data_IF_720086529426
#
_entry.id   IF_720086529426
#
_cell.length_a   1.000
_cell.length_b   1.000
_cell.length_c   1.000
_cell.angle_alpha   90.00
_cell.angle_beta   90.00
_cell.angle_gamma   90.00
#
_symmetry.space_group_name_H-M   'P 1'
#
loop_
_entity.id
_entity.type
_entity.pdbx_description
1 polymer ?
#
# COMPACT_ATOMS: atom_id res chain seq x y z
N UNK A 1 -8.89 -35.15 -10.25
CA UNK A 1 -7.60 -34.93 -10.12
C UNK A 1 -7.45 -33.55 -11.08
N UNK A 2 -7.74 -32.28 -10.12
CA UNK A 2 -7.23 -31.24 -10.85
C UNK A 2 -6.82 -30.13 -10.25
N UNK A 3 -5.52 -29.62 -11.09
CA UNK A 3 -4.24 -28.55 -10.64
C UNK A 3 -5.12 -27.64 -10.81
N UNK A 4 -5.70 -26.92 -10.01
CA UNK A 4 -5.61 -24.79 -10.14
C UNK A 4 -4.18 -24.64 -9.87
N UNK A 5 -3.46 -24.25 -11.05
CA UNK A 5 -2.33 -23.42 -11.39
C UNK A 5 -2.66 -22.40 -10.47
N UNK A 6 -1.08 -21.89 -9.86
CA UNK A 6 -1.47 -20.63 -9.66
C UNK A 6 -1.32 -19.00 -10.43
N UNK A 7 -2.28 -18.99 -10.76
CA UNK A 7 -1.88 -17.68 -11.44
C UNK A 7 -1.76 -16.42 -10.95
N UNK A 8 0.05 -16.31 -10.93
CA UNK A 8 0.57 -15.23 -10.66
C UNK A 8 0.02 -13.90 -11.78
N UNK A 9 -0.49 -13.53 -10.87
CA UNK A 9 -1.23 -12.02 -11.52
C UNK A 9 0.03 -10.82 -10.98
N UNK A 10 0.75 -10.33 -12.12
CA UNK A 10 1.50 -9.33 -12.09
C UNK A 10 0.48 -7.89 -11.65
N UNK A 11 0.20 -7.55 -10.29
CA UNK A 11 -0.84 -6.32 -10.82
C UNK A 11 -0.40 -5.27 -10.78
N UNK A 12 -1.04 -5.00 -12.04
CA UNK A 12 -0.48 -3.46 -12.73
C UNK A 12 -0.43 -2.22 -11.73
N UNK A 13 -1.04 -2.37 -10.10
CA UNK A 13 -1.18 -1.75 -9.17
C UNK A 13 0.32 -1.18 -8.47
N UNK A 14 1.11 -2.51 -8.13
CA UNK A 14 2.55 -2.19 -8.11
C UNK A 14 3.29 -1.63 -8.53
N UNK A 15 3.14 -1.77 -9.84
CA UNK A 15 3.90 -0.81 -11.23
C UNK A 15 3.36 0.31 -10.88
N UNK A 16 2.36 1.11 -10.58
CA UNK A 16 1.43 2.11 -10.34
C UNK A 16 2.41 3.20 -8.77
N UNK A 17 2.87 2.24 -7.81
CA UNK A 17 3.04 2.73 -6.75
C UNK A 17 4.60 3.22 -6.91
N UNK A 18 5.70 2.83 -7.31
CA UNK A 18 6.88 2.70 -7.78
C UNK A 18 7.25 3.34 -8.37
N UNK A 19 6.39 3.95 -9.63
CA UNK A 19 6.33 5.01 -10.75
C UNK A 19 6.43 6.26 -10.06
N UNK A 20 4.88 6.49 -8.82
CA UNK A 20 4.72 7.64 -8.59
C UNK A 20 5.57 7.85 -7.86
N UNK A 21 6.13 7.61 -6.75
CA UNK A 21 6.91 7.51 -5.67
C UNK A 21 8.47 7.54 -6.37
N UNK A 22 9.08 7.05 -7.51
CA UNK A 22 10.27 7.54 -8.08
C UNK A 22 10.24 9.26 -8.86
N UNK A 23 8.82 9.24 -9.35
CA UNK A 23 8.16 10.87 -9.57
C UNK A 23 8.34 11.81 -8.94
N UNK A 24 7.61 11.86 -7.63
CA UNK A 24 7.78 12.31 -6.81
C UNK A 24 9.06 12.61 -5.81
N UNK A 25 10.00 11.72 -5.74
CA UNK A 25 10.83 12.00 -5.61
C UNK A 25 12.28 12.44 -6.12
N UNK A 26 12.32 12.00 -7.65
CA UNK A 26 12.85 12.99 -8.30
C UNK A 26 12.77 14.52 -8.28
N UNK A 27 11.43 14.73 -8.26
CA UNK A 27 11.44 15.88 -8.06
C UNK A 27 11.59 17.10 -7.12
N UNK A 28 11.07 16.38 -5.61
CA UNK A 28 11.82 16.74 -4.70
C UNK A 28 13.03 16.92 -4.40
N UNK A 29 13.65 15.47 -4.93
CA UNK A 29 15.05 15.73 -4.83
C UNK A 29 16.19 17.04 -5.79
N UNK A 30 15.59 17.26 -6.73
CA UNK A 30 16.15 18.36 -7.52
C UNK A 30 15.57 19.41 -7.05
N UNK A 31 14.43 20.20 -6.44
CA UNK A 31 14.05 21.53 -5.76
C UNK A 31 14.58 21.36 -4.61
N UNK A 32 15.15 20.44 -3.05
CA UNK A 32 15.37 20.09 -2.39
C UNK A 32 16.80 20.49 -2.43
N UNK A 33 17.47 19.80 -3.33
CA UNK A 33 19.23 19.78 -3.37
C UNK A 33 19.37 21.36 -3.83
N UNK A 34 18.56 21.64 -5.14
CA UNK A 34 19.00 23.07 -6.04
C UNK A 34 18.69 24.06 -4.69
N UNK A 35 17.77 23.90 -3.81
CA UNK A 35 17.15 25.29 -2.76
C UNK A 35 18.39 25.03 -1.67
N UNK A 36 18.95 24.00 -1.61
CA UNK A 36 19.54 23.88 -0.43
C UNK A 36 20.96 24.34 -0.93
N UNK A 37 21.46 24.01 -1.88
CA UNK A 37 23.00 24.34 -2.76
C UNK A 37 22.98 25.98 -2.53
N UNK A 38 21.42 26.65 -3.25
CA UNK A 38 21.66 27.77 -3.40
C UNK A 38 21.70 28.87 -2.10
N UNK A 39 21.15 27.98 -0.84
CA UNK A 39 20.50 28.92 0.55
C UNK A 39 22.45 28.73 1.30
N UNK A 40 23.11 27.67 1.20
CA UNK A 40 24.51 27.86 1.47
C UNK A 40 25.69 28.59 0.34
N UNK A 41 25.32 28.56 -0.58
CA UNK A 41 25.91 29.52 -1.68
C UNK A 41 25.66 31.20 -1.06
N UNK A 42 24.76 31.54 -0.81
CA UNK A 42 24.05 32.64 -0.18
C UNK A 42 24.45 33.18 1.26
N UNK A 43 25.09 32.17 1.77
CA UNK A 43 25.53 31.98 3.09
C UNK A 43 26.85 32.72 3.04
N UNK A 44 27.53 32.43 1.88
CA UNK A 44 29.04 33.32 1.46
C UNK A 44 30.34 32.19 2.12
N UNK A 45 29.70 30.57 1.75
CA UNK A 45 30.25 29.53 1.51
C UNK A 45 31.30 29.25 0.73
N UNK A 46 32.22 28.66 1.07
CA UNK A 46 33.24 28.08 -0.02
C UNK A 46 33.00 26.99 -1.29
N UNK A 47 33.15 26.87 -2.04
CA UNK A 47 32.77 25.62 -3.23
C UNK A 47 32.99 24.51 -2.64
N UNK A 48 34.06 24.07 -1.52
CA UNK A 48 34.04 22.58 -1.20
C UNK A 48 32.64 22.54 -0.10
N UNK A 49 32.57 23.67 0.92
CA UNK A 49 31.30 24.00 1.60
C UNK A 49 30.14 23.31 0.37
N UNK A 50 29.92 23.93 -0.03
CA UNK A 50 28.42 23.77 -1.02
C UNK A 50 28.45 22.72 -1.88
N UNK A 51 29.67 22.07 -2.60
CA UNK A 51 29.41 20.28 -2.61
C UNK A 51 29.43 19.35 -1.56
N UNK A 52 29.66 19.69 -0.54
CA UNK A 52 29.84 18.86 0.61
C UNK A 52 28.31 18.74 0.76
N UNK A 53 27.54 20.01 1.28
CA UNK A 53 26.14 19.90 1.86
C UNK A 53 25.12 19.80 0.78
N UNK A 54 25.48 19.81 -1.02
CA UNK A 54 24.35 18.99 -1.81
C UNK A 54 24.70 17.54 -2.02
N UNK A 55 26.25 16.68 -1.38
CA UNK A 55 26.13 15.79 -1.60
C UNK A 55 25.68 15.23 -0.18
N UNK A 56 25.67 15.59 0.92
CA UNK A 56 25.16 14.94 2.15
C UNK A 56 23.18 15.38 2.08
N UNK A 57 22.71 16.70 1.58
CA UNK A 57 21.39 16.87 1.54
C UNK A 57 20.90 15.48 0.26
N UNK A 58 21.49 15.18 -0.76
CA UNK A 58 21.06 14.67 -2.00
C UNK A 58 20.68 12.85 -0.88
N UNK A 59 22.01 12.42 -0.41
CA UNK A 59 22.09 11.16 0.02
C UNK A 59 21.12 11.41 1.29
N UNK A 60 20.77 12.43 2.30
CA UNK A 60 19.62 12.47 3.39
C UNK A 60 18.58 12.28 2.70
N UNK A 61 18.57 13.28 1.60
CA UNK A 61 17.27 13.02 1.01
C UNK A 61 16.46 11.61 0.42
N UNK A 62 17.23 10.95 -0.11
CA UNK A 62 17.31 9.80 -1.07
C UNK A 62 17.34 8.95 0.07
N UNK A 63 17.94 8.47 1.19
CA UNK A 63 17.45 7.88 2.44
C UNK A 63 16.37 7.93 3.20
N UNK A 64 15.98 9.14 3.21
CA UNK A 64 14.57 9.65 3.93
C UNK A 64 13.56 9.17 3.56
N UNK A 65 13.23 9.47 1.96
CA UNK A 65 12.39 8.67 1.04
C UNK A 65 11.85 7.35 1.12
N UNK A 66 13.23 6.51 0.83
CA UNK A 66 13.31 5.13 0.95
C UNK A 66 12.92 4.01 2.46
N UNK A 67 13.46 5.35 3.23
CA UNK A 67 12.82 4.43 4.83
C UNK A 67 11.47 5.16 4.39
N UNK A 68 10.81 5.86 4.30
CA UNK A 68 9.32 6.41 4.75
C UNK A 68 8.85 5.89 3.27
N UNK A 69 8.65 5.36 2.41
CA UNK A 69 8.49 4.24 2.17
C UNK A 69 8.28 2.70 2.48
N UNK A 70 9.14 2.44 2.76
CA UNK A 70 9.43 1.24 3.30
C UNK A 70 8.49 1.06 4.46
N UNK A 71 8.37 2.11 5.13
CA UNK A 71 7.54 2.05 6.54
C UNK A 71 6.31 2.24 6.06
N UNK A 72 5.41 2.90 5.37
CA UNK A 72 4.36 3.09 4.92
C UNK A 72 3.80 2.00 4.12
N UNK A 73 5.08 1.00 3.24
CA UNK A 73 4.50 -0.10 2.74
C UNK A 73 4.37 -1.56 3.74
N UNK A 74 5.50 -1.39 4.47
CA UNK A 74 5.22 -2.14 5.66
C UNK A 74 4.11 -2.12 6.42
N UNK A 75 3.46 -0.67 7.18
CA UNK A 75 2.28 -0.59 7.61
C UNK A 75 1.07 -0.69 7.31
N UNK A 76 0.88 -0.31 5.56
CA UNK A 76 -0.65 -0.97 5.01
C UNK A 76 -0.53 -2.66 5.04
N UNK A 77 0.38 -2.74 5.06
CA UNK A 77 0.68 -4.73 4.90
C UNK A 77 0.35 -4.89 6.49
N UNK A 78 0.88 -4.60 7.31
CA UNK A 78 0.73 -4.77 8.96
C UNK A 78 -1.21 -4.51 8.89
N UNK A 79 -1.85 -3.47 8.75
CA UNK A 79 -2.70 -3.30 9.07
C UNK A 79 -4.04 -4.40 7.84
N UNK A 80 -3.73 -4.45 6.79
CA UNK A 80 -4.46 -5.25 5.90
C UNK A 80 -4.62 -6.88 6.76
N UNK A 81 -3.02 -7.39 7.36
CA UNK A 81 -3.14 -8.65 7.89
C UNK A 81 -4.24 -8.66 9.29
N UNK A 82 -3.93 -7.40 10.11
CA UNK A 82 -4.96 -7.46 11.13
C UNK A 82 -6.18 -7.07 10.58
N UNK A 83 -6.81 -6.57 9.90
CA UNK A 83 -7.66 -6.44 8.81
C UNK A 83 -8.74 -8.19 8.94
N UNK A 84 -7.76 -8.20 7.88
CA UNK A 84 -7.81 -9.94 7.40
C UNK A 84 -7.98 -11.34 8.67
N UNK A 85 -7.65 -10.77 9.58
CA UNK A 85 -7.53 -11.42 11.09
C UNK A 85 -8.69 -11.02 11.40
N UNK A 86 -9.03 -10.24 11.97
CA UNK A 86 -10.84 -9.43 12.22
C UNK A 86 -11.35 -10.19 11.58
N UNK A 87 -11.73 -10.12 10.41
CA UNK A 87 -12.58 -10.79 9.90
C UNK A 87 -12.76 -12.18 9.73
N UNK A 88 -11.88 -12.83 9.80
CA UNK A 88 -11.59 -14.29 9.65
C UNK A 88 -12.54 -14.56 11.23
N UNK A 89 -12.02 -13.97 12.00
CA UNK A 89 -12.79 -14.29 13.63
C UNK A 89 -14.39 -13.70 13.31
N UNK A 90 -14.50 -12.64 13.14
CA UNK A 90 -15.74 -12.21 12.89
C UNK A 90 -16.78 -13.39 11.76
N UNK A 91 -16.09 -13.52 11.17
CA UNK A 91 -17.13 -15.17 9.86
C UNK A 91 -17.17 -16.51 10.37
N UNK A 92 -16.45 -16.61 12.00
CA UNK A 92 -16.56 -18.00 12.65
C UNK A 92 -17.13 -17.59 13.71
N UNK A 93 -17.72 -15.84 14.63
CA UNK A 93 -18.07 -15.73 15.72
C UNK A 93 -18.90 -15.34 16.02
N UNK A 94 -19.83 -14.83 14.46
CA UNK A 94 -21.03 -13.88 14.26
C UNK A 94 -21.46 -14.07 12.81
N UNK A 95 -21.47 -15.28 12.03
CA UNK A 95 -22.17 -15.97 10.58
C UNK A 95 -23.09 -15.36 10.49
N UNK A 96 -24.22 -14.92 11.37
CA UNK A 96 -25.33 -14.55 11.03
C UNK A 96 -25.02 -13.13 10.47
N UNK A 97 -24.45 -12.77 11.44
CA UNK A 97 -24.23 -10.69 11.06
C UNK A 97 -23.49 -10.43 9.47
N UNK A 98 -22.41 -11.26 9.67
CA UNK A 98 -21.58 -11.30 8.18
C UNK A 98 -22.60 -11.71 7.16
N UNK A 99 -23.07 -12.68 7.12
CA UNK A 99 -24.40 -13.13 6.19
C UNK A 99 -25.13 -11.68 5.53
N UNK A 100 -25.78 -10.93 6.68
CA UNK A 100 -26.51 -9.68 6.85
C UNK A 100 -25.75 -8.31 6.41
N UNK A 101 -24.24 -8.57 6.65
CA UNK A 101 -23.51 -7.66 5.85
C UNK A 101 -23.07 -7.86 4.28
N UNK A 102 -23.09 -8.99 3.90
CA UNK A 102 -22.85 -9.06 2.87
C UNK A 102 -23.66 -8.93 1.62
N UNK A 103 -25.14 -9.21 2.10
CA UNK A 103 -26.28 -9.16 1.33
C UNK A 103 -26.60 -7.83 1.58
N UNK A 104 -25.87 -7.17 2.27
CA UNK A 104 -26.20 -5.57 2.17
C UNK A 104 -24.95 -4.69 1.53
N UNK A 105 -23.68 -5.15 1.31
CA UNK A 105 -22.79 -5.13 0.08
C UNK A 105 -22.95 -5.30 -1.04
N UNK A 106 -23.43 -6.42 -1.54
CA UNK A 106 -24.18 -6.95 -2.65
C UNK A 106 -25.45 -5.95 -3.12
N UNK A 107 -26.47 -5.82 -2.04
CA UNK A 107 -27.69 -4.72 -2.53
C UNK A 107 -27.01 -3.58 -2.69
N UNK A 108 -26.21 -3.02 -2.49
CA UNK A 108 -25.88 -1.63 -2.65
C UNK A 108 -25.10 -1.49 -3.67
N UNK A 109 -23.91 -2.51 -3.68
CA UNK A 109 -23.85 -2.77 -5.49
C UNK A 109 -24.74 -2.91 -6.68
N UNK A 110 -25.81 -3.06 -6.27
CA UNK A 110 -26.85 -3.22 -7.05
C UNK A 110 -26.89 -4.92 -7.66
N UNK A 111 -26.77 -5.75 -7.05
CA UNK A 111 -26.35 -6.95 -7.30
C UNK A 111 -27.37 -8.45 -7.07
N UNK A 112 -29.13 -8.08 -7.25
CA UNK A 112 -30.06 -8.71 -6.42
C UNK A 112 -29.85 -9.60 -6.47
N UNK A 113 -28.99 -10.68 -7.40
CA UNK A 113 -29.35 -12.02 -7.63
C UNK A 113 -28.49 -12.60 -6.88
N UNK A 114 -26.89 -11.62 -6.54
CA UNK A 114 -25.91 -12.58 -5.51
C UNK A 114 -26.27 -12.76 -3.84
N UNK A 115 -27.40 -11.32 -3.93
CA UNK A 115 -27.95 -12.21 -2.41
C UNK A 115 -28.76 -13.53 -2.05
N UNK A 116 -29.29 -13.54 -2.56
CA UNK A 116 -30.22 -14.84 -2.86
C UNK A 116 -29.07 -16.25 -2.55
N UNK A 117 -28.22 -16.21 -3.73
CA UNK A 117 -26.64 -16.71 -3.53
C UNK A 117 -25.93 -16.71 -2.05
N UNK A 118 -25.89 -15.58 -1.96
CA UNK A 118 -24.76 -15.70 -0.46
C UNK A 118 -25.71 -15.87 0.24
N UNK A 119 -27.41 -15.94 0.71
CA UNK A 119 -27.79 -16.48 1.61
C UNK A 119 -28.01 -17.49 1.52
N UNK A 120 -27.88 -18.14 0.74
CA UNK A 120 -27.89 -19.91 0.20
C UNK A 120 -26.39 -20.74 0.43
N UNK A 121 -25.09 -20.48 0.11
CA UNK A 121 -24.11 -20.76 0.23
C UNK A 121 -23.39 -20.64 1.80
N UNK A 122 -23.63 -19.43 2.37
CA UNK A 122 -23.36 -19.09 3.70
C UNK A 122 -23.31 -20.31 4.86
N UNK A 123 -23.86 -21.33 4.49
CA UNK A 123 -23.34 -22.48 5.74
C UNK A 123 -22.14 -23.01 5.21
N UNK A 124 -22.24 -23.14 3.82
CA UNK A 124 -21.34 -24.51 3.48
C UNK A 124 -20.29 -24.05 3.12
N UNK A 125 -19.36 -22.63 3.17
CA UNK A 125 -18.34 -22.23 3.30
C UNK A 125 -16.91 -22.96 3.79
N UNK A 126 -16.24 -23.62 3.71
CA UNK A 126 -15.12 -24.36 4.03
C UNK A 126 -14.45 -23.42 4.10
N UNK A 127 -13.58 -22.27 4.55
CA UNK A 127 -12.68 -21.49 4.60
C UNK A 127 -11.23 -22.44 4.64
N UNK A 128 -10.45 -22.62 3.92
CA UNK A 128 -9.02 -23.75 3.87
C UNK A 128 -8.01 -22.98 4.94
N UNK A 129 -7.07 -23.48 5.76
CA UNK A 129 -6.50 -22.60 6.95
C UNK A 129 -5.17 -23.19 5.62
N UNK A 130 -4.60 -22.72 4.79
CA UNK A 130 -3.30 -22.42 4.45
C UNK A 130 -2.71 -20.74 3.75
#
# INVERSE_FOLDING_TARGET
MTLFGRHTESHRADRIGWLRAAVLGANDGIVSTASLIVGVAAAKSDRTEIVISGIAGLVAGALSMAAGEYVSVSSQSDTEKADLAREKHELVTNPEFETEELAQIFTASGLKWQVVTAKSVAPDVKWDET
#
